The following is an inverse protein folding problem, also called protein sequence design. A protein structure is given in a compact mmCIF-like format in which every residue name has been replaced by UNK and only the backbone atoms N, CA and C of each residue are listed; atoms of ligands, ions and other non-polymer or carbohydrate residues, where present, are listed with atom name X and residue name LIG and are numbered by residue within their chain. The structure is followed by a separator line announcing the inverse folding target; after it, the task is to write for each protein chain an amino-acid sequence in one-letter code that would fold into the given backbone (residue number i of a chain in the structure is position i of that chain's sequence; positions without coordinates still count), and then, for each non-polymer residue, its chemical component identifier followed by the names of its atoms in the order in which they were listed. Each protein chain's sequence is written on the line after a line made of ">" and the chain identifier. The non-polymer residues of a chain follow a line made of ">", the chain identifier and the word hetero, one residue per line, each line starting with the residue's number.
data_IF_232687432263
#
_entry.id   IF_232687432263
#
_cell.length_a   1.000
_cell.length_b   1.000
_cell.length_c   1.000
_cell.angle_alpha   90.00
_cell.angle_beta   90.00
_cell.angle_gamma   90.00
#
_symmetry.space_group_name_H-M   'P 1'
#
loop_
_entity.id
_entity.type
_entity.pdbx_description
1 polymer ?
#
# COMPACT_ATOMS: atom_id res chain seq x y z
N UNK A 1 -14.61 6.49 -15.98
CA UNK A 1 -14.93 5.99 -14.90
C UNK A 1 -13.93 6.33 -13.81
N UNK A 2 -13.66 6.70 -13.26
CA UNK A 2 -12.31 6.00 -12.19
C UNK A 2 -12.96 5.54 -11.04
N UNK A 3 -12.53 4.30 -10.46
CA UNK A 3 -13.31 3.48 -9.74
C UNK A 3 -12.12 3.47 -8.33
N UNK A 4 -12.42 4.00 -6.78
CA UNK A 4 -12.13 4.39 -5.90
C UNK A 4 -12.29 2.48 -5.38
N UNK A 5 -11.90 1.94 -4.88
CA UNK A 5 -11.82 0.64 -4.15
C UNK A 5 -10.69 0.53 -2.70
N UNK A 6 -10.35 1.23 -2.64
CA UNK A 6 -9.63 1.79 -1.13
C UNK A 6 -10.74 2.00 -0.19
N UNK A 7 -10.49 0.95 1.14
CA UNK A 7 -11.35 1.08 2.32
C UNK A 7 -11.11 2.57 3.12
N UNK A 8 -12.11 3.23 3.60
CA UNK A 8 -11.80 4.24 4.42
C UNK A 8 -10.32 4.28 4.74
N UNK A 9 -9.81 3.41 5.84
CA UNK A 9 -8.82 2.79 6.07
C UNK A 9 -7.29 3.14 5.59
N UNK A 10 -7.63 2.66 4.01
CA UNK A 10 -6.36 2.67 3.09
C UNK A 10 -6.22 3.97 2.76
N UNK A 11 -7.62 4.99 2.55
CA UNK A 11 -7.30 6.39 2.31
C UNK A 11 -6.67 7.21 3.12
N UNK A 12 -6.71 6.37 4.42
CA UNK A 12 -5.93 7.12 5.69
C UNK A 12 -4.17 6.98 5.77
N UNK A 13 -4.03 5.95 5.35
CA UNK A 13 -2.67 5.23 5.66
C UNK A 13 -2.17 5.90 4.32
N UNK A 14 -2.61 6.10 2.97
CA UNK A 14 -2.44 6.87 1.88
C UNK A 14 -1.92 8.48 1.78
N UNK A 15 -2.81 8.87 3.10
CA UNK A 15 -2.45 10.39 3.28
C UNK A 15 -2.19 10.72 4.20
N UNK A 16 -1.19 10.17 5.39
CA UNK A 16 -1.14 10.53 6.57
C UNK A 16 0.05 9.00 7.03
N UNK A 17 0.39 8.24 6.34
CA UNK A 17 1.72 7.29 6.45
C UNK A 17 1.21 6.61 7.73
N UNK A 18 2.06 5.63 8.67
CA UNK A 18 1.99 5.15 9.83
C UNK A 18 2.97 5.30 11.20
N UNK A 19 2.94 5.74 12.27
CA UNK A 19 3.99 5.89 13.28
C UNK A 19 4.74 4.18 13.66
N UNK A 20 6.02 4.41 13.83
CA UNK A 20 6.85 3.47 14.44
C UNK A 20 5.81 2.53 15.41
N UNK A 21 5.80 1.23 15.15
CA UNK A 21 5.21 0.37 16.08
C UNK A 21 4.05 -0.71 15.35
N UNK A 22 3.61 -0.16 14.33
CA UNK A 22 2.36 -0.38 13.13
C UNK A 22 3.02 0.06 11.83
N UNK A 23 3.77 0.74 11.36
CA UNK A 23 3.93 1.23 10.36
C UNK A 23 4.37 0.01 8.58
N UNK A 24 4.80 -1.12 9.95
CA UNK A 24 5.18 -2.63 9.03
C UNK A 24 4.14 -3.32 8.65
N UNK A 25 2.93 -3.40 9.78
CA UNK A 25 1.57 -4.42 9.92
C UNK A 25 0.58 -3.71 8.61
N UNK A 26 0.60 -2.45 9.34
CA UNK A 26 -0.14 -1.37 8.42
C UNK A 26 0.36 -1.15 6.39
N UNK A 27 1.10 -1.01 6.33
CA UNK A 27 1.99 -1.19 5.59
C UNK A 27 1.87 -2.80 4.80
N UNK A 28 2.14 -3.92 5.29
CA UNK A 28 1.31 -5.11 4.91
C UNK A 28 0.13 -5.59 4.09
N UNK A 29 -0.63 -4.38 5.39
CA UNK A 29 -2.51 -5.07 4.58
C UNK A 29 -2.21 -3.72 3.36
N UNK A 30 -2.10 -2.96 3.45
CA UNK A 30 -2.07 -1.85 2.58
C UNK A 30 -1.47 -2.39 1.22
N UNK A 31 -0.10 -2.98 1.29
CA UNK A 31 -0.15 -3.25 -0.38
C UNK A 31 -0.30 -4.56 -0.70
N UNK A 32 -1.38 -5.41 -0.02
CA UNK A 32 -2.34 -6.44 -0.38
C UNK A 32 -3.39 -6.23 -0.58
N UNK A 33 -4.12 -5.06 -0.34
CA UNK A 33 -5.19 -4.84 -0.63
C UNK A 33 -4.90 -3.58 -2.30
N UNK A 34 -4.05 -2.99 -2.47
CA UNK A 34 -3.55 -2.66 -3.79
C UNK A 34 -2.85 -3.48 -4.69
N UNK A 35 -2.44 -4.35 -4.30
CA UNK A 35 -2.58 -5.42 -5.25
C UNK A 35 -3.71 -6.41 -5.38
N UNK A 36 -4.89 -6.57 -4.26
CA UNK A 36 -5.86 -7.26 -4.83
C UNK A 36 -6.78 -6.88 -5.88
N UNK A 37 -6.84 -5.13 -5.14
CA UNK A 37 -7.70 -4.40 -5.92
C UNK A 37 -7.50 -4.11 -7.33
N UNK A 38 -5.83 -3.93 -7.92
CA UNK A 38 -5.20 -3.65 -9.13
C UNK A 38 -5.30 -5.15 -10.02
N UNK A 39 -5.45 -6.23 -9.27
CA UNK A 39 -5.40 -7.57 -9.93
C UNK A 39 -7.16 -7.67 -10.29
N UNK A 40 -8.31 -7.41 -9.77
CA UNK A 40 -9.58 -7.15 -9.88
C UNK A 40 -9.98 -6.15 -10.73
N UNK A 41 -9.04 -5.01 -10.79
CA UNK A 41 -9.82 -3.76 -11.98
C UNK A 41 -9.05 -4.46 -13.30
N UNK A 42 -7.58 -4.69 -13.46
CA UNK A 42 -7.08 -5.67 -14.09
C UNK A 42 -8.35 -6.58 -15.06
N UNK A 43 -8.34 -7.88 -14.33
CA UNK A 43 -9.44 -8.50 -14.49
C UNK A 43 -10.58 -8.46 -15.74
N UNK A 44 -11.28 -7.46 -14.87
CA UNK A 44 -12.22 -6.51 -15.76
C UNK A 44 -11.82 -5.22 -16.28
N UNK A 45 -10.53 -5.13 -17.03
CA UNK A 45 -10.46 -4.25 -18.02
C UNK A 45 -10.79 -2.78 -17.58
N UNK A 46 -10.75 -2.75 -16.51
CA UNK A 46 -11.00 -1.40 -16.19
C UNK A 46 -9.61 -0.81 -15.88
N UNK A 47 -9.13 0.70 -16.55
CA UNK A 47 -8.60 1.20 -16.27
C UNK A 47 -8.31 1.90 -14.86
N UNK A 48 -7.17 2.08 -14.12
CA UNK A 48 -6.62 2.65 -13.39
C UNK A 48 -5.20 3.30 -12.78
N UNK A 49 -5.35 4.10 -12.25
CA UNK A 49 -3.91 5.43 -12.06
C UNK A 49 -4.33 5.66 -10.46
N UNK A 50 -3.05 5.56 -9.83
CA UNK A 50 -1.61 5.35 -10.20
C UNK A 50 -1.41 4.23 -9.85
N UNK A 51 -0.04 3.63 -10.50
CA UNK A 51 0.19 2.41 -10.05
C UNK A 51 0.53 1.76 -9.00
N UNK A 52 -0.19 0.70 -8.40
CA UNK A 52 0.03 0.06 -7.22
C UNK A 52 0.92 0.35 -6.09
N UNK A 53 2.44 -0.23 -6.66
CA UNK A 53 3.59 0.46 -6.00
C UNK A 53 4.14 1.53 -5.70
N UNK A 54 3.32 2.58 -6.38
CA UNK A 54 4.02 4.17 -6.55
C UNK A 54 2.32 4.78 -5.53
N UNK A 55 1.32 4.03 -5.23
CA UNK A 55 0.43 4.00 -4.21
C UNK A 55 1.37 4.02 -2.57
N UNK A 56 2.13 2.67 -2.88
CA UNK A 56 2.89 2.14 -1.31
C UNK A 56 3.89 3.26 -1.28
N UNK A 57 4.77 3.37 -2.51
CA UNK A 57 6.05 3.66 -1.97
C UNK A 57 5.53 5.80 -1.46
N UNK A 58 4.63 6.40 -1.73
CA UNK A 58 3.64 7.19 -0.82
C UNK A 58 3.37 6.76 0.76
N UNK A 59 3.06 6.07 0.93
CA UNK A 59 2.67 5.64 2.13
C UNK A 59 3.97 5.08 2.96
N UNK A 60 5.13 4.82 2.58
CA UNK A 60 6.48 4.58 2.89
C UNK A 60 7.15 6.18 3.10
N UNK A 61 6.66 7.03 2.68
CA UNK A 61 7.34 8.31 2.76
C UNK A 61 6.84 9.11 3.76
N UNK A 62 4.94 8.89 3.85
CA UNK A 62 4.69 9.20 5.25
C UNK A 62 5.11 8.55 6.53
N UNK A 63 5.29 7.77 6.79
CA UNK A 63 5.43 7.03 7.57
C UNK A 63 6.65 7.76 8.43
N UNK A 64 6.29 7.81 10.11
CA UNK A 64 6.80 8.42 10.60
C UNK A 64 7.73 7.60 12.16
N UNK A 65 9.10 7.16 11.97
CA UNK A 65 10.03 7.49 10.81
C UNK A 65 9.59 6.90 9.14
N UNK A 66 9.93 7.84 7.94
CA UNK A 66 10.12 6.86 6.85
C UNK A 66 10.81 5.31 7.07
N UNK A 67 10.31 4.55 5.88
CA UNK A 67 9.98 3.38 5.75
C UNK A 67 11.63 3.36 4.78
N UNK A 68 12.79 2.65 5.20
CA UNK A 68 13.99 2.76 4.32
C UNK A 68 13.35 1.60 3.07
N UNK A 69 14.50 2.52 1.78
CA UNK A 69 13.65 1.47 0.22
C UNK A 69 13.76 -0.18 0.73
N UNK A 70 14.70 -0.73 1.30
CA UNK A 70 14.60 -2.47 1.93
C UNK A 70 13.81 -2.95 2.96
N UNK A 71 13.24 -2.23 3.78
CA UNK A 71 12.17 -2.76 4.43
C UNK A 71 10.87 -2.58 3.68
N UNK A 72 10.77 -1.34 2.91
CA UNK A 72 9.77 -1.27 2.31
C UNK A 72 9.51 -2.54 1.03
N UNK A 73 10.84 -2.62 0.28
CA UNK A 73 10.80 -3.55 -0.51
C UNK A 73 10.37 -5.48 -0.11
N UNK A 74 10.74 -5.19 1.52
CA UNK A 74 10.65 -6.61 2.06
C UNK A 74 8.99 -6.67 2.38
N UNK A 75 8.19 -5.25 3.08
CA UNK A 75 7.12 -4.95 2.93
C UNK A 75 6.09 -5.84 2.05
N UNK A 76 6.65 -5.44 0.48
CA UNK A 76 5.74 -5.23 -1.30
C UNK A 76 5.81 -6.90 -1.05
N UNK A 77 7.35 -7.56 -1.33
CA UNK A 77 7.73 -8.96 -1.97
C UNK A 77 7.38 -9.95 -1.27
N UNK A 78 7.72 -9.59 0.40
CA UNK A 78 8.05 -10.98 1.37
C UNK A 78 7.02 -10.70 2.42
N UNK A 79 5.61 -10.43 2.91
CA UNK A 79 5.38 -10.49 3.63
C UNK A 79 5.67 -11.17 4.77
N UNK A 80 5.42 -12.46 4.46
CA UNK A 80 5.99 -13.32 5.97
C UNK A 80 6.85 -13.12 6.76
N UNK A 81 8.12 -12.47 6.27
CA UNK A 81 9.40 -11.58 6.90
C UNK A 81 8.76 -10.68 7.61
N UNK A 82 7.55 -10.01 7.83
CA UNK A 82 7.52 -8.52 8.46
C UNK A 82 6.14 -8.81 9.91
N UNK A 83 6.15 -9.99 10.54
CA UNK A 83 5.00 -10.23 11.32
C UNK A 83 5.98 -10.72 12.78
#
# INVERSE_FOLDING_TARGET
>A
MWVNFNVLSDRTLLTYGESEGNRNNSGYKLARNLLGTSNLLTRNRIAYHAEPRQLFDRYCDRCTPTLEPTEADTIWFYPSLVL
#
